data_IF_671129877533
#
_entry.id   IF_671129877533
#
_cell.length_a   1.000
_cell.length_b   1.000
_cell.length_c   1.000
_cell.angle_alpha   90.00
_cell.angle_beta   90.00
_cell.angle_gamma   90.00
#
_symmetry.space_group_name_H-M   'P 1'
#
loop_
_entity.id
_entity.type
_entity.pdbx_description
1 polymer ?
#
# COMPACT_ATOMS: atom_id res chain seq x y z
N UNK A 1 1.19 -4.90 20.61
CA UNK A 1 1.91 -4.43 19.71
C UNK A 1 2.35 -5.26 18.75
N UNK A 2 1.51 -5.23 17.60
CA UNK A 2 1.49 -5.81 16.49
C UNK A 2 2.77 -5.56 15.66
N UNK A 3 3.86 -5.95 15.79
CA UNK A 3 5.02 -5.32 14.90
C UNK A 3 5.27 -6.09 13.56
N UNK A 4 4.26 -5.53 12.73
CA UNK A 4 4.36 -6.08 11.58
C UNK A 4 3.36 -5.86 10.41
N UNK A 5 3.92 -4.48 10.27
CA UNK A 5 3.41 -3.38 9.86
C UNK A 5 2.58 -2.86 10.49
N UNK A 6 1.96 -1.40 10.28
CA UNK A 6 1.17 -0.72 11.46
C UNK A 6 -0.40 -1.32 10.90
N UNK A 7 -0.14 -1.96 9.60
CA UNK A 7 -1.67 -2.38 8.99
C UNK A 7 -1.67 -3.32 8.04
N UNK A 8 -2.41 -4.66 8.60
CA UNK A 8 -2.42 -5.57 7.63
C UNK A 8 -3.04 -5.96 6.71
N UNK A 9 -3.00 -5.21 5.46
CA UNK A 9 -3.87 -5.33 4.36
C UNK A 9 -4.18 -6.43 3.57
N UNK A 10 -3.73 -7.49 3.91
CA UNK A 10 -3.76 -8.98 3.20
C UNK A 10 -2.91 -9.11 1.69
N UNK A 11 -3.26 -10.43 1.38
CA UNK A 11 -2.39 -10.78 0.18
C UNK A 11 -0.95 -10.51 0.13
N UNK A 12 -0.22 -10.52 1.47
CA UNK A 12 1.13 -10.30 2.03
C UNK A 12 1.65 -8.72 1.78
N UNK A 13 0.40 -8.34 1.65
CA UNK A 13 0.92 -6.39 2.05
C UNK A 13 0.35 -5.85 3.27
N UNK A 14 1.48 -5.29 3.73
CA UNK A 14 1.58 -4.61 4.72
C UNK A 14 1.54 -2.57 4.70
N UNK A 15 1.10 -1.93 5.06
CA UNK A 15 1.47 -0.56 5.23
C UNK A 15 1.74 -0.41 6.51
N UNK A 16 2.75 0.54 6.25
CA UNK A 16 3.76 1.09 7.59
C UNK A 16 3.23 2.63 7.16
N UNK A 17 2.96 2.73 8.34
CA UNK A 17 1.69 3.89 8.73
C UNK A 17 2.91 4.98 9.31
N UNK A 18 3.78 4.51 9.84
CA UNK A 18 5.24 5.25 10.53
C UNK A 18 5.74 6.02 9.52
N UNK A 19 5.61 7.98 10.05
CA UNK A 19 6.29 9.10 8.85
C UNK A 19 7.22 8.54 8.47
N UNK A 20 8.54 7.91 8.70
CA UNK A 20 9.56 8.02 8.26
C UNK A 20 9.60 7.06 6.99
N UNK A 21 8.78 6.01 7.19
CA UNK A 21 8.46 4.73 6.31
C UNK A 21 7.31 5.29 4.95
N UNK A 22 5.77 5.24 5.33
CA UNK A 22 4.94 5.40 4.99
C UNK A 22 5.08 4.91 3.58
N UNK A 23 4.53 3.57 3.75
CA UNK A 23 4.89 2.94 2.68
C UNK A 23 3.67 1.39 2.38
N UNK A 24 3.84 0.97 1.16
CA UNK A 24 2.96 -0.45 1.29
C UNK A 24 4.47 -1.50 0.80
N UNK A 25 4.51 -2.49 1.72
CA UNK A 25 5.55 -3.24 2.00
C UNK A 25 5.03 -4.65 1.45
N UNK A 26 5.56 -5.54 0.86
CA UNK A 26 5.89 -7.15 1.09
C UNK A 26 7.24 -7.25 2.30
N UNK A 27 6.98 -8.10 3.77
CA UNK A 27 8.02 -9.10 4.23
C UNK A 27 8.83 -10.00 3.99
N UNK A 28 9.72 -9.76 3.93
CA UNK A 28 10.97 -10.81 3.27
C UNK A 28 10.71 -11.88 5.05
N UNK A 29 10.55 -11.20 5.86
CA UNK A 29 10.20 -12.28 7.25
C UNK A 29 8.69 -12.16 7.91
N UNK A 30 7.94 -12.75 7.65
CA UNK A 30 6.43 -12.19 7.97
C UNK A 30 6.56 -11.90 9.51
N UNK A 31 7.73 -12.90 10.38
CA UNK A 31 8.23 -12.88 11.80
C UNK A 31 8.65 -11.55 12.12
N UNK A 32 9.80 -10.61 11.29
CA UNK A 32 10.11 -9.39 11.48
C UNK A 32 10.11 -8.17 10.25
N UNK A 33 8.86 -7.86 9.91
CA UNK A 33 9.01 -7.19 8.54
C UNK A 33 9.57 -5.95 8.35
N UNK A 34 9.79 -4.96 10.09
CA UNK A 34 10.86 -4.02 10.05
C UNK A 34 12.06 -4.06 9.84
N UNK A 35 12.60 -5.72 10.02
CA UNK A 35 14.09 -5.83 9.92
C UNK A 35 14.17 -6.15 8.25
N UNK A 36 13.41 -6.52 7.55
CA UNK A 36 13.58 -6.16 6.18
C UNK A 36 12.14 -6.68 5.87
N UNK A 37 12.06 -5.57 4.73
CA UNK A 37 10.64 -5.54 3.82
C UNK A 37 11.27 -5.40 2.52
N UNK A 38 10.30 -5.22 1.30
CA UNK A 38 10.73 -5.34 0.14
C UNK A 38 9.71 -3.94 0.11
N UNK A 39 9.68 -2.71 -0.71
CA UNK A 39 8.94 -1.87 -1.02
C UNK A 39 8.44 -1.66 -2.02
N UNK A 40 6.63 -2.12 -2.22
CA UNK A 40 6.30 -1.70 -2.93
C UNK A 40 5.59 -0.65 -3.63
N UNK A 41 5.45 0.30 -2.72
CA UNK A 41 4.78 2.10 -2.84
C UNK A 41 4.95 2.52 -2.00
N UNK A 42 5.83 3.92 -2.43
CA UNK A 42 6.09 4.59 -1.18
C UNK A 42 5.48 5.97 -1.37
N UNK A 43 5.41 6.49 -0.46
CA UNK A 43 5.19 7.94 0.00
C UNK A 43 3.27 7.97 0.27
N UNK A 44 2.95 7.06 0.53
CA UNK A 44 1.26 6.65 0.82
C UNK A 44 0.58 8.29 1.25
N UNK A 45 -0.47 8.79 0.38
CA UNK A 45 -1.17 9.66 1.45
C UNK A 45 -2.66 9.04 1.82
N UNK A 46 -2.99 8.04 1.16
CA UNK A 46 -4.20 7.48 1.56
C UNK A 46 -4.05 5.91 0.77
N UNK A 47 -4.92 5.44 1.83
CA UNK A 47 -5.09 3.61 1.51
C UNK A 47 -6.86 3.53 1.86
N UNK A 48 -6.89 2.52 1.45
CA UNK A 48 -8.50 1.60 1.78
C UNK A 48 -8.22 -0.06 1.23
N UNK A 49 -8.96 -0.37 1.90
CA UNK A 49 -8.71 -1.73 0.84
C UNK A 49 -10.44 -2.88 1.70
N UNK A 50 -10.59 -3.91 0.72
CA UNK A 50 -11.27 -4.98 1.20
C UNK A 50 -10.98 -6.17 1.05
N UNK A 51 -11.66 -7.04 0.83
CA UNK A 51 -11.31 -8.70 0.14
C UNK A 51 -10.79 -8.56 -1.17
N UNK A 52 -10.60 -7.97 -2.19
CA UNK A 52 -10.61 -7.96 -3.68
C UNK A 52 -9.71 -6.70 -3.99
N UNK A 53 -9.29 -5.93 -2.92
CA UNK A 53 -8.20 -4.59 -3.69
C UNK A 53 -8.04 -4.10 -2.66
N UNK A 54 -6.48 -3.42 -2.88
CA UNK A 54 -5.79 -2.04 -2.12
C UNK A 54 -5.60 -1.09 -3.04
N UNK A 55 -6.79 -0.25 -2.36
CA UNK A 55 -6.45 1.40 -3.50
C UNK A 55 -5.67 2.34 -2.58
N UNK A 56 -4.61 2.49 -2.94
CA UNK A 56 -3.86 3.53 -2.24
C UNK A 56 -3.58 4.89 -3.52
N UNK A 57 -3.16 5.80 -3.01
CA UNK A 57 -2.66 7.18 -3.73
C UNK A 57 -1.28 7.54 -3.30
N UNK A 58 -0.38 7.78 -4.04
CA UNK A 58 1.04 8.34 -3.12
C UNK A 58 1.26 9.46 -3.92
N UNK A 59 2.38 10.34 -2.87
CA UNK A 59 2.52 11.60 -3.77
C UNK A 59 3.80 11.93 -3.31
N UNK A 60 4.50 12.09 -4.51
CA UNK A 60 6.01 12.37 -4.77
C UNK A 60 6.01 14.45 -5.33
N UNK A 61 7.07 14.94 -4.74
CA UNK A 61 6.60 16.15 -5.22
C UNK A 61 5.65 17.04 -5.49
N UNK A 62 4.82 17.14 -6.72
CA UNK A 62 3.51 17.63 -7.14
C UNK A 62 2.60 17.20 -7.54
N UNK A 63 2.87 15.21 -7.75
CA UNK A 63 2.07 14.60 -8.79
C UNK A 63 1.39 13.50 -7.53
N UNK A 64 -0.01 13.80 -7.69
CA UNK A 64 -0.69 12.46 -6.99
C UNK A 64 -0.78 10.95 -8.09
N UNK A 65 -0.65 10.15 -7.43
CA UNK A 65 -0.47 9.02 -8.43
C UNK A 65 -1.78 7.62 -7.73
N UNK A 66 -2.26 7.11 -8.64
CA UNK A 66 -3.29 6.44 -8.12
C UNK A 66 -2.75 4.74 -8.57
N UNK A 67 -2.93 3.94 -7.33
CA UNK A 67 -2.47 2.12 -7.79
C UNK A 67 -3.47 1.65 -6.93
N UNK A 68 -3.25 0.29 -7.75
CA UNK A 68 -4.27 -0.65 -7.18
C UNK A 68 -3.58 -1.75 -7.24
N UNK A 69 -4.03 -2.71 -6.21
CA UNK A 69 -3.21 -3.82 -6.11
C UNK A 69 -4.68 -5.40 -5.75
N UNK A 70 -4.71 -6.03 -6.84
CA UNK A 70 -5.41 -7.30 -7.33
C UNK A 70 -5.15 -8.19 -6.09
N UNK A 71 -6.04 -8.42 -5.41
CA UNK A 71 -5.90 -9.75 -3.95
C UNK A 71 -6.05 -11.02 -4.47
N UNK A 72 -7.22 -10.85 -5.77
CA UNK A 72 -6.97 -12.32 -6.32
C UNK A 72 -6.95 -12.88 -7.83
N UNK A 73 -5.63 -11.43 -8.05
CA UNK A 73 -4.67 -12.03 -9.11
C UNK A 73 -3.49 -12.71 -8.33
N UNK A 74 -2.71 -14.08 -9.03
CA UNK A 74 -1.51 -13.87 -8.67
C UNK A 74 -0.35 -12.91 -8.77
N UNK A 75 0.77 -12.82 -7.36
CA UNK A 75 1.81 -11.83 -7.61
C UNK A 75 2.61 -12.79 -8.34
N UNK A 76 2.76 -12.26 -9.66
CA UNK A 76 4.66 -12.18 -9.79
C UNK A 76 5.60 -11.39 -9.96
N UNK A 77 6.52 -11.28 -8.99
CA UNK A 77 7.93 -10.77 -9.62
C UNK A 77 8.53 -10.17 -11.03
N UNK A 78 7.95 -9.26 -11.61
CA UNK A 78 8.43 -8.44 -12.82
C UNK A 78 9.87 -7.57 -12.84
N UNK A 79 10.23 -7.44 -11.86
CA UNK A 79 11.85 -7.02 -11.28
C UNK A 79 11.38 -5.56 -10.20
N UNK A 80 12.75 -4.76 -10.43
CA UNK A 80 12.74 -3.57 -9.51
C UNK A 80 13.14 -1.92 -10.47
N UNK A 81 12.53 -1.34 -9.74
CA UNK A 81 12.82 0.44 -10.31
C UNK A 81 13.86 0.78 -9.51
N UNK A 82 14.50 1.96 -10.09
CA UNK A 82 15.82 2.11 -9.73
C UNK A 82 16.02 2.39 -8.14
N UNK A 83 14.46 2.77 -6.97
CA UNK A 83 14.82 3.44 -5.92
C UNK A 83 14.50 1.71 -5.31
N UNK A 84 14.90 0.65 -5.43
CA UNK A 84 14.44 -0.98 -5.17
C UNK A 84 12.90 -0.94 -4.60
N UNK A 85 11.64 -0.52 -5.75
CA UNK A 85 10.98 -0.56 -4.90
C UNK A 85 10.67 -1.38 -6.14
N UNK A 86 10.07 -3.04 -5.56
CA UNK A 86 9.59 -4.22 -6.42
C UNK A 86 8.31 -4.05 -7.53
N UNK A 87 8.24 -4.87 -8.65
CA UNK A 87 7.24 -4.19 -9.42
C UNK A 87 6.42 -5.98 -9.46
N UNK A 88 5.59 -5.77 -9.23
CA UNK A 88 4.12 -6.87 -9.03
C UNK A 88 3.33 -6.51 -10.28
N UNK A 89 2.81 -8.35 -10.64
CA UNK A 89 1.85 -8.01 -11.93
C UNK A 89 0.83 -7.90 -11.03
N UNK A 90 0.21 -7.83 -10.48
CA UNK A 90 -0.70 -7.52 -9.40
C UNK A 90 -0.88 -6.39 -9.11
N UNK A 91 0.04 -5.47 -9.26
CA UNK A 91 -0.06 -3.93 -8.56
C UNK A 91 0.29 -3.09 -9.78
N UNK A 92 -0.48 -2.16 -9.95
CA UNK A 92 -1.05 -0.91 -11.10
C UNK A 92 -1.25 0.43 -10.93
N UNK A 93 -0.13 0.95 -11.81
CA UNK A 93 -0.68 2.81 -11.22
C UNK A 93 -1.71 2.49 -12.13
N UNK A 94 -2.60 3.33 -11.81
CA UNK A 94 -4.37 3.43 -12.32
C UNK A 94 -4.56 4.71 -12.67
N UNK A 95 -5.50 5.71 -13.14
CA UNK A 95 -5.85 7.11 -13.27
C UNK A 95 -6.76 7.19 -12.63
N UNK A 96 -7.08 8.44 -12.10
CA UNK A 96 -8.00 8.56 -10.75
C UNK A 96 -9.62 8.31 -11.56
N UNK A 97 -10.13 8.70 -12.85
CA UNK A 97 -11.35 7.97 -12.98
C UNK A 97 -11.34 6.49 -12.99
N UNK A 98 -10.59 5.43 -12.98
CA UNK A 98 -10.68 4.15 -12.84
C UNK A 98 -10.29 4.03 -11.50
N UNK A 99 -9.77 4.45 -10.82
CA UNK A 99 -9.59 4.54 -9.00
C UNK A 99 -11.05 4.75 -8.51
N UNK A 100 -11.75 6.33 -8.49
CA UNK A 100 -12.93 6.45 -8.06
C UNK A 100 -14.10 5.15 -8.50
N UNK A 101 -14.27 4.73 -10.16
CA UNK A 101 -14.88 3.73 -10.34
C UNK A 101 -14.86 2.48 -9.51
N UNK A 102 -13.67 1.82 -9.25
CA UNK A 102 -13.44 0.65 -8.15
C UNK A 102 -13.77 1.51 -6.82
N UNK A 103 -13.00 2.31 -6.31
CA UNK A 103 -13.75 2.51 -4.87
C UNK A 103 -15.05 2.53 -4.86
N UNK A 104 -15.84 2.98 -5.72
CA UNK A 104 -17.26 3.37 -5.24
C UNK A 104 -17.83 1.60 -5.12
N UNK A 105 -17.57 1.07 -6.61
CA UNK A 105 -18.20 -0.15 -7.26
C UNK A 105 -17.61 -1.20 -6.06
N UNK A 106 -16.59 -0.95 -5.45
CA UNK A 106 -15.86 -1.90 -4.25
C UNK A 106 -16.26 -1.73 -3.01
N UNK A 107 -17.00 -0.93 -2.98
CA UNK A 107 -17.08 -0.24 -1.30
C UNK A 107 -16.12 0.18 -1.03
N UNK A 108 -14.49 0.71 -1.41
CA UNK A 108 -13.79 0.97 -0.38
C UNK A 108 -13.47 2.50 0.06
N UNK A 109 -13.81 2.17 1.17
CA UNK A 109 -13.43 3.65 2.30
C UNK A 109 -11.70 3.69 2.33
N UNK A 110 -11.53 5.05 1.84
CA UNK A 110 -10.08 5.34 1.80
C UNK A 110 -9.85 6.11 3.47
N UNK A 111 -8.55 6.14 4.35
CA UNK A 111 -8.65 6.71 5.04
C UNK A 111 -6.83 7.36 5.02
N UNK A 112 -6.66 8.50 5.09
CA UNK A 112 -5.58 9.19 4.89
C UNK A 112 -3.87 8.76 5.60
N UNK A 113 -3.05 8.92 5.86
CA UNK A 113 -2.01 8.47 6.41
C UNK A 113 -1.97 9.13 7.95
N UNK A 114 -2.64 10.55 8.02
CA UNK A 114 -3.16 11.10 9.07
C UNK A 114 -3.98 10.69 10.40
N UNK A 115 -5.36 9.97 9.35
CA UNK A 115 -6.06 9.20 10.55
C UNK A 115 -5.62 7.94 10.82
N UNK A 116 -4.72 7.25 9.99
CA UNK A 116 -4.10 5.95 10.14
C UNK A 116 -3.27 6.55 11.71
N UNK A 117 -2.33 7.12 11.69
CA UNK A 117 -1.74 8.17 12.45
C UNK A 117 -2.05 8.51 14.16
N UNK A 118 -2.96 8.56 13.71
CA UNK A 118 -4.23 9.04 14.79
C UNK A 118 -4.72 7.79 15.67
N UNK A 119 -5.61 6.39 14.83
CA UNK A 119 -5.79 5.57 15.10
C UNK A 119 -4.63 4.77 15.79
N UNK A 120 -3.54 4.74 15.40
CA UNK A 120 -2.08 4.08 15.71
C UNK A 120 -1.38 4.68 17.36
N UNK A 121 -2.05 5.69 17.80
CA UNK A 121 -1.24 7.06 18.43
C UNK A 121 0.03 6.79 18.10
N UNK A 122 0.37 7.56 16.77
CA UNK A 122 1.27 8.16 16.73
C UNK A 122 1.48 9.80 16.68
N UNK A 123 0.54 10.02 16.32
CA UNK A 123 -0.07 11.23 16.33
C UNK A 123 -1.78 11.35 17.75
#
# INVERSE_FOLDING_TARGET
MNWYGDIDLGSDFYYMVEPAFNSIVIPVNPDEPYKSSIYIIKDIESVGFNKNYILATSKNEDEIKYWRIDKNAESKELGYKDNSIMELSNVSEINSAEFNQIKTTQNINLKTKSEYRKELNYE
#
